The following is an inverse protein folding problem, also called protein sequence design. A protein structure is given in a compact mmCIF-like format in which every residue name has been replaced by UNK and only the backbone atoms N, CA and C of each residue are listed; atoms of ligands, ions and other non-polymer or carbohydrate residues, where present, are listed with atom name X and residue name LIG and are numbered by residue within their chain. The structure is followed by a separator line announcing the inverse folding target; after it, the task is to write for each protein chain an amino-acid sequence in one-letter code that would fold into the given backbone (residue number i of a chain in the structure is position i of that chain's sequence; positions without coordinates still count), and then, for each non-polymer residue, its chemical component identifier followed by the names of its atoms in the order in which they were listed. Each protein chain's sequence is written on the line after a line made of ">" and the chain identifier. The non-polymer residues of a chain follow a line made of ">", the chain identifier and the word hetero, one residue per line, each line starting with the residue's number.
data_IF_119094621839
#
_entry.id   IF_119094621839
#
_cell.length_a   1.000
_cell.length_b   1.000
_cell.length_c   1.000
_cell.angle_alpha   90.00
_cell.angle_beta   90.00
_cell.angle_gamma   90.00
#
_symmetry.space_group_name_H-M   'P 1'
#
loop_
_entity.id
_entity.type
_entity.pdbx_description
1 polymer ?
#
# COMPACT_ATOMS: atom_id res chain seq x y z
N UNK A 1 -2.03 -14.02 -24.20
CA UNK A 1 -2.18 -13.21 -23.06
C UNK A 1 -1.40 -12.94 -21.89
N UNK A 2 -1.23 -11.79 -22.01
CA UNK A 2 -0.20 -11.55 -20.66
C UNK A 2 -1.40 -10.80 -19.99
N UNK A 3 -1.76 -11.98 -18.80
CA UNK A 3 -2.01 -11.02 -17.51
C UNK A 3 -1.29 -10.80 -16.69
N UNK A 4 -1.16 -9.81 -16.58
CA UNK A 4 0.05 -9.12 -15.44
C UNK A 4 -0.77 -7.80 -14.93
N UNK A 5 -1.01 -7.70 -13.80
CA UNK A 5 -1.99 -6.42 -13.25
C UNK A 5 -1.07 -5.48 -13.31
N UNK A 6 -0.55 -4.51 -13.92
CA UNK A 6 0.86 -3.97 -14.18
C UNK A 6 0.05 -2.59 -14.44
N UNK A 7 0.37 -1.68 -13.49
CA UNK A 7 -0.32 -0.35 -13.36
C UNK A 7 0.34 0.86 -13.87
N UNK A 8 0.05 1.33 -14.91
CA UNK A 8 0.86 2.34 -15.26
C UNK A 8 1.32 3.52 -14.46
N UNK A 9 2.68 3.53 -14.52
CA UNK A 9 3.45 4.79 -13.64
C UNK A 9 2.84 5.80 -13.77
N UNK A 10 2.91 6.58 -12.55
CA UNK A 10 3.74 7.70 -12.85
C UNK A 10 2.93 9.24 -12.22
N UNK A 11 1.19 8.89 -12.06
CA UNK A 11 0.19 10.27 -11.60
C UNK A 11 0.07 9.91 -9.89
N UNK A 12 -0.11 8.26 -9.27
CA UNK A 12 -0.45 8.47 -7.65
C UNK A 12 0.12 7.21 -7.27
N UNK A 13 -0.12 7.48 -5.97
CA UNK A 13 0.61 6.77 -5.04
C UNK A 13 0.11 5.21 -4.74
N UNK A 14 0.54 4.46 -4.47
CA UNK A 14 -0.22 2.94 -4.73
C UNK A 14 0.51 2.22 -3.54
N UNK A 15 -0.86 1.67 -2.96
CA UNK A 15 -0.94 0.28 -1.73
C UNK A 15 -1.01 -0.65 -2.55
N UNK A 16 -0.41 -1.84 -2.26
CA UNK A 16 -0.67 -3.21 -2.84
C UNK A 16 -1.03 -4.51 -1.52
N UNK A 17 -1.60 -5.51 -1.85
CA UNK A 17 -1.72 -6.78 -0.99
C UNK A 17 -1.79 -7.47 -2.00
N UNK A 18 -1.02 -8.44 -2.27
CA UNK A 18 -1.09 -9.95 -2.38
C UNK A 18 -1.72 -10.88 -1.83
N UNK A 19 -2.63 -11.46 -1.73
CA UNK A 19 -3.02 -12.86 -0.79
C UNK A 19 -3.88 -14.14 -1.36
N UNK A 20 -2.85 -15.39 -1.07
CA UNK A 20 -3.67 -16.29 -1.63
C UNK A 20 -4.38 -16.89 -0.98
N UNK A 21 -5.72 -18.00 -1.72
CA UNK A 21 -6.26 -18.72 -0.48
C UNK A 21 -7.53 -18.24 0.44
N UNK A 22 -7.31 -17.01 -0.13
CA UNK A 22 -8.32 -16.16 1.18
C UNK A 22 -8.83 -15.06 0.73
N UNK A 23 -10.31 -14.87 0.58
CA UNK A 23 -10.90 -13.46 0.22
C UNK A 23 -10.76 -12.58 1.10
N UNK A 24 -9.93 -12.02 0.80
CA UNK A 24 -9.30 -10.40 1.19
C UNK A 24 -10.23 -9.41 1.55
N UNK A 25 -10.99 -8.88 2.50
CA UNK A 25 -11.67 -7.78 2.48
C UNK A 25 -10.81 -6.27 2.57
N UNK A 26 -11.64 -5.10 2.14
CA UNK A 26 -10.73 -3.95 2.16
C UNK A 26 -9.91 -3.51 3.33
N UNK A 27 -10.80 -4.19 4.83
CA UNK A 27 -10.62 -3.28 6.49
C UNK A 27 -9.02 -4.58 6.67
N UNK A 28 -8.87 -5.59 5.90
CA UNK A 28 -7.82 -6.84 5.90
C UNK A 28 -6.80 -5.95 5.23
N UNK A 29 -7.08 -5.32 4.25
CA UNK A 29 -5.78 -4.81 3.09
C UNK A 29 -5.00 -3.37 4.10
N UNK A 30 -6.06 -3.11 4.55
CA UNK A 30 -5.59 -1.76 5.18
C UNK A 30 -5.10 -2.03 6.67
N UNK A 31 -5.38 -2.96 7.31
CA UNK A 31 -4.87 -3.13 8.47
C UNK A 31 -3.31 -4.19 8.27
N UNK A 32 -3.48 -4.97 7.14
CA UNK A 32 -1.57 -5.48 6.82
C UNK A 32 -1.00 -4.36 6.98
N UNK A 33 -1.33 -3.30 6.07
CA UNK A 33 -0.51 -1.78 5.48
C UNK A 33 -0.45 -1.26 7.25
N UNK A 34 -1.02 -1.17 8.08
CA UNK A 34 -1.21 -0.17 9.25
C UNK A 34 -0.32 -1.16 9.97
N UNK A 35 -0.49 -2.67 10.25
CA UNK A 35 0.56 -3.00 11.21
C UNK A 35 2.16 -2.90 10.51
N UNK A 36 2.67 -2.42 9.50
CA UNK A 36 4.07 -1.39 9.77
C UNK A 36 4.46 -0.48 10.20
N UNK A 37 3.20 -0.04 11.01
CA UNK A 37 3.66 0.99 11.98
C UNK A 37 4.51 0.72 13.25
N UNK A 38 4.71 -0.49 13.83
CA UNK A 38 5.69 -1.13 14.56
C UNK A 38 6.99 -0.72 14.30
N UNK A 39 7.36 -0.47 12.68
CA UNK A 39 8.50 -0.47 12.56
C UNK A 39 8.62 0.97 12.13
N UNK A 40 8.10 1.37 12.17
CA UNK A 40 8.05 3.53 11.72
C UNK A 40 8.30 3.61 12.93
N UNK A 41 9.96 4.97 12.70
CA UNK A 41 10.35 5.21 13.90
C UNK A 41 10.04 6.64 13.67
N UNK A 42 9.50 7.48 14.67
CA UNK A 42 8.66 8.94 14.40
C UNK A 42 9.40 10.10 14.22
N UNK A 43 11.13 9.50 14.89
CA UNK A 43 11.76 10.69 15.41
C UNK A 43 12.73 10.96 14.73
N UNK A 44 12.81 10.08 13.59
CA UNK A 44 14.07 10.10 13.11
C UNK A 44 13.26 10.00 10.89
N UNK A 45 12.16 9.99 11.36
CA UNK A 45 11.68 9.55 10.02
C UNK A 45 12.20 8.65 9.13
N UNK A 46 12.26 7.04 10.03
CA UNK A 46 12.64 5.88 9.12
C UNK A 46 12.14 4.90 9.51
N UNK A 47 12.39 3.30 9.07
CA UNK A 47 11.74 2.35 8.74
C UNK A 47 13.18 1.64 9.87
N UNK A 48 12.79 0.78 10.68
CA UNK A 48 13.62 -0.33 11.61
C UNK A 48 14.59 -0.60 10.51
N UNK A 49 15.93 -1.29 10.64
CA UNK A 49 16.46 -1.97 9.84
C UNK A 49 15.92 -3.49 9.52
N UNK A 50 15.98 -3.81 8.26
CA UNK A 50 15.37 -4.49 7.41
C UNK A 50 14.01 -4.88 7.46
N UNK A 51 12.94 -3.92 8.12
CA UNK A 51 11.85 -3.88 7.64
C UNK A 51 11.03 -2.71 6.82
N UNK A 52 10.02 -2.77 6.23
CA UNK A 52 9.88 -1.78 5.74
C UNK A 52 8.32 -1.29 6.12
N UNK A 53 8.26 0.05 5.94
CA UNK A 53 7.29 0.83 6.34
C UNK A 53 6.83 1.47 5.45
N UNK A 54 6.63 1.74 4.43
CA UNK A 54 6.46 2.56 2.80
C UNK A 54 4.68 2.44 2.94
N UNK A 55 4.25 1.40 2.84
CA UNK A 55 2.74 1.09 2.67
C UNK A 55 1.84 1.52 4.13
N UNK A 56 2.24 1.33 5.21
CA UNK A 56 2.39 2.31 6.40
C UNK A 56 2.02 3.68 6.22
N UNK A 57 3.39 4.09 5.62
CA UNK A 57 3.37 6.01 6.10
C UNK A 57 2.95 6.48 4.66
N UNK A 58 2.51 5.38 3.57
CA UNK A 58 1.16 6.15 2.64
C UNK A 58 -0.02 6.38 3.05
N UNK A 59 -0.33 5.27 3.65
CA UNK A 59 -1.63 5.41 4.68
C UNK A 59 -1.99 6.66 5.64
N UNK A 60 -1.29 6.83 6.03
CA UNK A 60 -0.93 7.92 7.18
C UNK A 60 -0.66 9.65 6.30
N UNK A 61 -0.48 9.31 5.33
CA UNK A 61 0.27 10.90 4.50
C UNK A 61 -0.88 11.76 4.32
N UNK A 62 -0.99 12.72 5.23
CA UNK A 62 -1.54 13.97 5.59
C UNK A 62 -1.97 14.78 4.04
N UNK A 63 -0.75 14.68 2.82
CA UNK A 63 -1.08 15.24 1.82
C UNK A 63 -1.79 14.36 0.81
N UNK A 64 -2.04 13.35 1.20
CA UNK A 64 -2.76 12.71 0.14
C UNK A 64 -4.10 12.67 0.15
N UNK A 65 -5.11 13.69 -0.54
CA UNK A 65 -6.50 14.12 0.09
C UNK A 65 -7.38 13.03 -0.50
N UNK A 66 -7.25 12.20 -1.89
CA UNK A 66 -7.66 11.67 -2.54
C UNK A 66 -7.24 9.91 -2.36
N UNK A 67 -8.90 9.11 -2.30
CA UNK A 67 -8.26 7.10 -2.00
C UNK A 67 -9.15 6.96 -2.99
N UNK A 68 -8.69 5.86 -4.03
CA UNK A 68 -9.98 4.71 -4.48
C UNK A 68 -8.94 3.77 -4.06
N UNK A 69 -9.68 2.57 -4.04
CA UNK A 69 -9.38 1.13 -3.89
C UNK A 69 -10.16 0.38 -4.93
N UNK A 70 -9.01 -0.64 -5.39
CA UNK A 70 -10.01 -2.08 -6.05
C UNK A 70 -9.81 -2.84 -5.65
N UNK A 71 -9.92 -4.11 -6.15
CA UNK A 71 -9.67 -5.47 -5.83
C UNK A 71 -9.79 -6.59 -7.17
N UNK A 72 -9.11 -6.94 -7.04
CA UNK A 72 -8.95 -8.16 -8.45
C UNK A 72 -8.83 -9.73 -8.07
N UNK A 73 -9.55 -10.23 -8.58
CA UNK A 73 -9.45 -12.17 -7.89
C UNK A 73 -8.69 -12.79 -9.17
N UNK A 74 -7.82 -13.35 -9.12
CA UNK A 74 -7.36 -13.81 -10.10
C UNK A 74 -7.16 -15.36 -10.05
N UNK A 75 -8.32 -16.24 -10.59
CA UNK A 75 -8.77 -17.42 -10.46
C UNK A 75 -7.82 -18.55 -10.65
N UNK A 76 -6.91 -18.44 -11.60
CA UNK A 76 -5.73 -19.52 -11.72
C UNK A 76 -5.48 -19.31 -11.02
N UNK A 77 -4.49 -18.56 -10.25
CA UNK A 77 -3.58 -18.51 -9.17
C UNK A 77 -3.70 -18.86 -7.79
N UNK A 78 -5.18 -18.68 -7.50
CA UNK A 78 -5.96 -18.62 -6.15
C UNK A 78 -5.26 -17.37 -5.31
N UNK A 79 -5.54 -16.44 -5.73
CA UNK A 79 -4.81 -15.21 -5.21
C UNK A 79 -5.80 -13.98 -5.74
N UNK A 80 -5.59 -12.99 -4.58
CA UNK A 80 -6.93 -11.75 -5.04
C UNK A 80 -5.13 -10.88 -4.65
N UNK A 81 -5.51 -9.46 -5.55
CA UNK A 81 -4.97 -8.53 -5.69
C UNK A 81 -5.90 -7.04 -4.63
N UNK A 82 -5.38 -6.68 -4.04
CA UNK A 82 -5.81 -5.30 -3.36
C UNK A 82 -5.30 -4.27 -3.79
N UNK A 83 -5.52 -3.28 -4.29
CA UNK A 83 -4.54 -1.94 -4.86
C UNK A 83 -5.54 -1.28 -4.37
N UNK A 84 -4.95 0.54 -3.58
CA UNK A 84 -5.38 1.86 -3.37
C UNK A 84 -4.24 2.60 -4.11
N UNK A 85 -4.91 3.57 -4.56
CA UNK A 85 -4.46 4.76 -5.21
C UNK A 85 -4.81 6.34 -4.20
N UNK A 86 -3.63 6.43 -4.11
CA UNK A 86 -3.61 7.82 -3.65
C UNK A 86 -3.14 8.95 -4.22
N UNK A 87 -4.00 10.36 -3.55
CA UNK A 87 -3.63 11.64 -4.49
C UNK A 87 -3.73 12.76 -3.73
N UNK A 88 -2.69 13.64 -3.43
CA UNK A 88 -1.28 13.51 -4.35
C UNK A 88 -0.59 12.15 -3.62
N UNK A 89 0.61 11.66 -4.52
CA UNK A 89 0.98 10.54 -4.28
C UNK A 89 1.68 11.16 -2.66
N UNK A 90 1.88 10.20 -2.04
CA UNK A 90 3.29 9.94 -0.48
C UNK A 90 4.28 9.64 -0.73
N UNK A 91 5.18 9.54 0.23
CA UNK A 91 6.25 8.91 0.65
C UNK A 91 7.21 9.57 -0.37
N UNK A 92 7.24 10.99 -0.36
CA UNK A 92 8.14 11.87 -0.57
C UNK A 92 9.63 11.57 0.23
N UNK A 93 10.73 11.08 -0.70
CA UNK A 93 12.00 11.39 0.20
C UNK A 93 12.26 12.03 1.33
N UNK A 94 12.76 12.15 2.53
CA UNK A 94 12.85 13.35 3.11
C UNK A 94 11.91 13.65 3.90
N UNK A 95 10.37 13.53 3.33
CA UNK A 95 9.16 14.20 4.13
C UNK A 95 8.95 13.09 5.34
N UNK A 96 8.14 13.77 6.12
CA UNK A 96 7.66 12.63 7.06
C UNK A 96 6.05 12.70 6.54
N UNK A 97 4.82 11.67 7.14
CA UNK A 97 4.04 11.71 6.49
C UNK A 97 2.82 12.42 7.11
N UNK A 98 2.97 13.20 8.07
CA UNK A 98 2.32 14.14 9.12
C UNK A 98 2.26 15.24 9.00
#
# INVERSE_FOLDING_TARGET
>A
MKMGCHLPAGKYGANQLWARGTAVTARMAVEEWVKQKQFYNHANNSCAPNHRCGVYTQVVWKKSLLLGCAQATCVKEDASLTICFYTPPGNYVGEAPY
#
